data_IF_473934004318
#
_entry.id   IF_473934004318
#
_cell.length_a   1.000
_cell.length_b   1.000
_cell.length_c   1.000
_cell.angle_alpha   90.00
_cell.angle_beta   90.00
_cell.angle_gamma   90.00
#
_symmetry.space_group_name_H-M   'P 1'
#
loop_
_entity.id
_entity.type
_entity.pdbx_description
1 polymer ?
#
# COMPACT_ATOMS: atom_id res chain seq x y z
N UNK A 1 -18.67 27.79 -1.16
CA UNK A 1 -16.47 27.40 -1.14
C UNK A 1 -16.21 27.04 -2.72
N UNK A 2 -14.80 27.46 -2.73
CA UNK A 2 -14.12 27.38 -4.21
C UNK A 2 -13.54 26.35 -4.74
N UNK A 3 -13.54 25.67 -5.73
CA UNK A 3 -13.02 24.46 -6.39
C UNK A 3 -11.47 23.73 -6.14
N UNK A 4 -10.87 25.25 -5.89
CA UNK A 4 -9.16 24.85 -5.67
C UNK A 4 -9.23 24.95 -4.16
N UNK A 5 -10.20 25.50 -3.59
CA UNK A 5 -10.04 25.69 -1.92
C UNK A 5 -10.71 24.06 -1.24
N UNK A 6 -11.60 23.63 -2.15
CA UNK A 6 -11.90 21.92 -2.31
C UNK A 6 -11.01 21.15 -2.09
N UNK A 7 -9.94 21.69 -2.91
CA UNK A 7 -8.97 20.45 -3.37
C UNK A 7 -7.96 20.97 -1.85
N UNK A 8 -7.69 21.58 -2.37
CA UNK A 8 -6.65 22.10 -0.58
C UNK A 8 -7.51 21.54 0.48
N UNK A 9 -8.66 20.99 1.00
CA UNK A 9 -9.53 20.52 2.18
C UNK A 9 -9.25 18.57 1.91
N UNK A 10 -9.38 19.16 0.36
CA UNK A 10 -9.04 17.23 0.22
C UNK A 10 -7.23 16.64 0.58
N UNK A 11 -6.87 17.57 0.30
CA UNK A 11 -5.33 17.47 -0.15
C UNK A 11 -4.53 17.24 1.51
N UNK A 12 -5.70 18.30 2.04
CA UNK A 12 -4.78 18.39 3.50
C UNK A 12 -5.53 17.19 4.60
N UNK A 13 -6.71 16.39 3.90
CA UNK A 13 -7.42 15.56 4.66
C UNK A 13 -6.21 14.06 4.08
N UNK A 14 -6.36 13.88 2.98
CA UNK A 14 -5.25 13.01 2.73
C UNK A 14 -3.74 12.85 3.09
N UNK A 15 -3.30 14.06 3.44
CA UNK A 15 -1.97 14.01 3.91
C UNK A 15 -2.03 14.18 5.42
N UNK A 16 -3.28 14.33 5.85
CA UNK A 16 -3.76 14.19 8.02
C UNK A 16 -3.67 12.71 7.75
N UNK A 17 -4.75 12.06 7.08
CA UNK A 17 -4.57 10.35 7.03
C UNK A 17 -3.16 9.45 6.99
N UNK A 18 -2.33 9.92 5.75
CA UNK A 18 -1.42 9.01 5.18
C UNK A 18 -0.21 9.57 6.73
N UNK A 19 0.01 10.65 7.25
CA UNK A 19 0.81 10.90 8.33
C UNK A 19 0.62 9.95 9.70
N UNK A 20 -0.46 9.27 10.12
CA UNK A 20 -0.75 8.52 11.15
C UNK A 20 -0.94 7.15 10.41
N UNK A 21 0.44 6.31 10.44
CA UNK A 21 0.37 5.07 10.15
C UNK A 21 -0.84 3.88 11.01
N UNK A 22 -1.65 3.22 10.91
CA UNK A 22 -2.72 2.57 11.49
C UNK A 22 -1.71 1.40 12.15
N UNK A 23 -2.46 0.40 13.19
CA UNK A 23 -1.87 -0.83 13.86
C UNK A 23 -2.57 -1.79 13.01
N UNK A 24 -1.99 -2.52 13.30
CA UNK A 24 -2.05 -3.66 12.29
C UNK A 24 -3.47 -4.27 11.97
N UNK A 25 -4.00 -4.18 12.60
CA UNK A 25 -5.87 -4.45 12.74
C UNK A 25 -6.59 -3.52 12.00
N UNK A 26 -6.25 -2.56 11.82
CA UNK A 26 -6.59 -0.95 10.81
C UNK A 26 -6.37 -0.41 9.76
N UNK A 27 -5.39 -2.16 9.04
CA UNK A 27 -4.51 -1.44 7.81
C UNK A 27 -5.34 -1.60 6.57
N UNK A 28 -6.33 -2.69 6.36
CA UNK A 28 -7.35 -2.85 5.31
C UNK A 28 -8.52 -1.36 5.44
N UNK A 29 -8.86 -1.31 6.46
CA UNK A 29 -9.76 0.35 6.37
C UNK A 29 -8.72 1.18 6.58
N UNK A 30 -7.23 1.72 7.31
CA UNK A 30 -6.64 2.67 6.54
C UNK A 30 -6.39 2.69 4.86
N UNK A 31 -6.30 1.77 4.34
CA UNK A 31 -6.23 1.62 2.95
C UNK A 31 -7.37 2.17 2.12
N UNK A 32 -8.43 1.29 2.32
CA UNK A 32 -9.91 1.98 2.15
C UNK A 32 -10.05 3.88 2.20
N UNK A 33 -9.58 4.19 3.41
CA UNK A 33 -9.44 5.15 3.48
C UNK A 33 -8.88 6.16 2.59
N UNK A 34 -7.40 5.92 2.17
CA UNK A 34 -6.68 6.40 0.99
C UNK A 34 -7.21 6.36 -0.19
N UNK A 35 -8.05 5.14 -0.41
CA UNK A 35 -8.50 4.82 -1.92
C UNK A 35 -9.85 6.22 -2.00
N UNK A 36 -10.59 6.20 -0.85
CA UNK A 36 -11.90 7.51 -1.00
C UNK A 36 -11.44 8.87 -1.07
N UNK A 37 -10.27 8.70 -0.25
CA UNK A 37 -9.52 10.15 -0.60
C UNK A 37 -8.75 10.55 -1.63
N UNK A 38 -8.22 9.27 -2.32
CA UNK A 38 -7.43 9.80 -3.93
C UNK A 38 -8.96 9.69 -4.63
N UNK A 39 -9.46 9.45 -4.52
CA UNK A 39 -11.02 9.60 -5.19
C UNK A 39 -11.93 10.46 -5.23
N UNK A 40 -11.85 11.25 -3.86
CA UNK A 40 -12.69 12.83 -4.08
C UNK A 40 -11.38 13.77 -4.60
N UNK A 41 -10.16 13.55 -3.86
CA UNK A 41 -9.42 14.72 -4.53
C UNK A 41 -9.31 14.43 -6.01
N UNK A 42 -9.24 13.60 -6.73
CA UNK A 42 -8.87 13.20 -8.32
C UNK A 42 -10.27 14.00 -9.01
N UNK A 43 -11.48 13.75 -8.37
CA UNK A 43 -12.35 14.28 -9.03
C UNK A 43 -12.82 15.40 -8.96
N UNK A 44 -12.27 16.23 -7.49
CA UNK A 44 -12.06 17.93 -7.59
C UNK A 44 -11.00 18.28 -8.69
N UNK A 45 -9.99 17.70 -9.29
CA UNK A 45 -9.05 17.89 -9.84
C UNK A 45 -9.56 17.84 -11.14
N UNK A 46 -9.97 16.74 -11.73
CA UNK A 46 -10.91 16.36 -12.89
C UNK A 46 -11.56 17.45 -13.37
N UNK A 47 -12.48 18.39 -12.46
CA UNK A 47 -13.66 18.91 -12.58
C UNK A 47 -13.11 20.46 -12.78
N UNK A 48 -11.97 20.82 -11.44
CA UNK A 48 -11.46 21.87 -11.92
C UNK A 48 -10.64 22.01 -13.56
N UNK A 49 -9.88 20.86 -13.93
CA UNK A 49 -9.51 20.68 -15.24
C UNK A 49 -10.41 21.02 -16.59
N UNK A 50 -12.02 20.72 -16.08
CA UNK A 50 -12.75 20.45 -17.13
C UNK A 50 -14.01 21.93 -17.51
N UNK A 51 -13.19 22.84 -16.15
CA UNK A 51 -14.34 23.90 -16.32
C UNK A 51 -13.28 25.32 -16.23
N UNK A 52 -11.86 25.14 -15.92
CA UNK A 52 -11.50 26.32 -15.59
C UNK A 52 -9.51 25.67 -15.91
N UNK A 53 -9.19 25.31 -16.64
CA UNK A 53 -7.84 24.56 -16.66
C UNK A 53 -6.90 25.65 -16.43
N UNK A 54 -6.93 26.99 -16.19
CA UNK A 54 -6.04 28.00 -15.43
C UNK A 54 -6.39 28.48 -14.27
N UNK A 55 -7.18 27.82 -13.35
CA UNK A 55 -8.05 27.84 -11.96
C UNK A 55 -6.69 28.39 -11.36
N UNK A 56 -5.28 27.48 -11.67
CA UNK A 56 -4.29 27.77 -10.43
C UNK A 56 -3.70 28.34 -10.95
N UNK A 57 -3.39 29.19 -11.69
CA UNK A 57 -2.35 30.24 -12.25
C UNK A 57 -2.12 31.35 -11.50
N UNK A 58 -1.44 31.46 -11.04
CA UNK A 58 -1.32 32.96 -9.80
C UNK A 58 -2.33 32.75 -8.69
N UNK A 59 -2.85 31.67 -8.26
CA UNK A 59 -3.95 31.49 -7.33
C UNK A 59 -3.15 31.61 -5.78
N UNK A 60 -3.47 31.97 -4.75
CA UNK A 60 -2.18 31.66 -3.70
C UNK A 60 -2.37 30.83 -3.01
N UNK A 61 -2.92 29.70 -3.41
CA UNK A 61 -3.31 28.67 -2.54
C UNK A 61 -1.85 27.44 -3.50
N UNK A 62 -1.73 27.99 -4.78
CA UNK A 62 -1.02 26.66 -5.51
C UNK A 62 0.22 26.22 -4.79
N UNK A 63 1.04 27.26 -4.14
CA UNK A 63 2.64 26.77 -3.67
C UNK A 63 1.87 25.85 -2.35
N UNK A 64 0.84 26.39 -1.33
CA UNK A 64 0.09 24.95 -0.49
C UNK A 64 -0.09 24.25 -1.09
N UNK A 65 -0.43 23.81 -1.95
CA UNK A 65 -0.71 22.93 -3.04
C UNK A 65 0.12 22.04 -3.30
N UNK A 66 1.28 22.35 -3.89
CA UNK A 66 2.25 21.53 -4.34
C UNK A 66 3.01 21.21 -3.28
N UNK A 67 3.29 22.16 -2.18
CA UNK A 67 3.95 21.21 -1.01
C UNK A 67 2.85 20.21 -0.29
N UNK A 68 1.56 20.05 -0.47
CA UNK A 68 0.55 18.83 -0.06
C UNK A 68 0.83 17.78 -0.63
N UNK A 69 1.14 18.27 -2.50
CA UNK A 69 0.70 17.03 -3.36
C UNK A 69 2.25 16.37 -3.02
N UNK A 70 3.45 16.79 -3.22
CA UNK A 70 5.09 16.45 -2.70
C UNK A 70 4.69 15.53 -1.41
N UNK A 71 4.10 16.20 -0.33
CA UNK A 71 4.63 15.11 0.88
C UNK A 71 3.05 14.24 1.08
N UNK A 72 1.63 14.63 -0.13
CA UNK A 72 1.55 12.96 -0.09
C UNK A 72 1.54 12.15 -0.81
N UNK A 73 2.76 11.95 -1.82
CA UNK A 73 3.40 11.26 -2.87
C UNK A 73 4.36 10.18 -1.73
N UNK A 74 5.19 11.08 -1.00
CA UNK A 74 6.32 10.91 -0.37
C UNK A 74 5.74 9.76 0.84
N UNK A 75 4.52 10.07 1.00
CA UNK A 75 4.36 9.45 2.06
C UNK A 75 3.50 7.89 1.40
N UNK A 76 2.42 8.08 0.58
CA UNK A 76 2.11 7.34 -0.72
C UNK A 76 3.26 6.23 -0.51
N UNK A 77 4.70 6.74 -1.20
CA UNK A 77 5.37 5.69 -1.32
C UNK A 77 5.93 4.77 -0.19
N UNK A 78 5.65 5.12 0.99
CA UNK A 78 6.19 4.83 2.55
C UNK A 78 4.81 3.49 2.36
N UNK A 79 4.09 3.93 2.28
CA UNK A 79 2.47 3.04 2.60
C UNK A 79 2.87 1.82 1.90
N UNK A 80 3.34 1.96 0.19
CA UNK A 80 3.63 1.34 -0.60
C UNK A 80 4.36 0.21 -0.60
N UNK A 81 5.65 0.66 -0.02
CA UNK A 81 7.11 0.08 0.42
C UNK A 81 6.77 -0.88 1.84
N UNK A 82 5.92 -0.47 2.54
CA UNK A 82 5.68 -1.33 3.93
C UNK A 82 4.25 -2.43 3.65
N UNK A 83 3.42 -2.39 2.49
CA UNK A 83 2.76 -2.85 2.06
C UNK A 83 3.30 -4.55 1.60
N UNK A 84 4.29 -4.04 0.36
CA UNK A 84 5.37 -4.46 0.08
C UNK A 84 6.29 -5.54 0.79
N UNK A 85 6.86 -4.94 1.75
CA UNK A 85 7.24 -5.78 3.03
C UNK A 85 6.67 -6.75 3.68
N UNK A 86 5.27 -6.42 3.66
CA UNK A 86 4.34 -7.38 4.79
C UNK A 86 3.88 -8.67 3.70
N UNK A 87 3.86 -8.55 2.36
CA UNK A 87 3.74 -9.22 1.35
C UNK A 87 4.84 -10.07 1.19
N UNK A 88 6.08 -9.72 1.18
CA UNK A 88 7.31 -10.82 1.21
C UNK A 88 7.31 -11.56 2.30
N UNK A 89 7.25 -11.00 3.64
CA UNK A 89 7.01 -11.53 4.87
C UNK A 89 6.45 -13.12 4.88
N UNK A 90 4.70 -12.71 4.70
CA UNK A 90 3.68 -13.78 4.54
C UNK A 90 4.62 -14.63 3.46
N UNK A 91 4.69 -14.55 2.64
CA UNK A 91 5.34 -15.56 1.60
C UNK A 91 6.71 -16.22 2.47
N UNK A 92 7.68 -15.07 3.32
CA UNK A 92 8.55 -16.27 4.06
C UNK A 92 8.44 -17.28 4.93
N UNK A 93 7.32 -16.77 5.48
CA UNK A 93 6.68 -17.60 6.87
C UNK A 93 5.94 -18.57 6.11
N UNK A 94 5.08 -18.84 5.19
CA UNK A 94 4.57 -19.73 4.33
C UNK A 94 5.31 -21.08 4.14
N UNK A 95 6.44 -20.43 3.46
CA UNK A 95 7.76 -21.07 2.82
C UNK A 95 8.59 -21.99 3.70
N UNK A 96 8.73 -21.21 4.99
CA UNK A 96 9.28 -21.65 6.23
C UNK A 96 8.47 -22.75 7.35
N UNK A 97 7.45 -22.38 6.94
CA UNK A 97 6.40 -23.51 7.49
C UNK A 97 5.78 -24.68 6.97
N UNK A 98 6.25 -24.78 5.78
CA UNK A 98 6.34 -26.09 4.53
C UNK A 98 7.42 -26.73 5.07
N UNK A 99 8.83 -26.29 4.99
CA UNK A 99 9.99 -27.22 5.24
C UNK A 99 9.61 -27.66 6.78
N UNK A 100 9.59 -27.20 7.45
CA UNK A 100 9.17 -27.69 9.48
C UNK A 100 8.09 -28.66 9.38
N UNK A 101 7.07 -28.47 8.49
CA UNK A 101 6.60 -29.67 8.30
C UNK A 101 6.89 -31.00 7.47
N UNK A 102 7.76 -31.50 7.00
CA UNK A 102 8.59 -32.38 6.12
C UNK A 102 9.67 -32.40 6.59
N UNK A 103 10.30 -32.77 8.23
CA UNK A 103 11.39 -33.28 8.67
C UNK A 103 12.11 -34.58 7.90
N UNK A 104 10.79 -35.21 7.39
CA UNK A 104 11.46 -36.88 6.64
C UNK A 104 11.03 -36.79 5.13
N UNK A 105 11.07 -35.99 4.64
CA UNK A 105 11.00 -35.70 2.91
C UNK A 105 12.61 -36.49 2.32
N UNK A 106 13.40 -35.82 3.26
CA UNK A 106 14.79 -36.60 2.47
C UNK A 106 15.09 -37.91 2.73
N UNK A 107 14.14 -38.44 3.97
CA UNK A 107 14.29 -40.16 4.09
C UNK A 107 13.74 -41.21 3.39
N UNK A 108 13.30 -40.37 2.23
CA UNK A 108 12.16 -41.62 1.33
C UNK A 108 12.61 -42.04 -0.22
N UNK A 109 14.06 -41.90 0.08
CA UNK A 109 14.72 -42.92 -0.94
C UNK A 109 16.34 -43.79 -0.44
N UNK A 110 16.06 -44.38 0.60
CA UNK A 110 16.97 -45.81 0.27
C UNK A 110 16.48 -46.64 0.57
N UNK A 111 16.12 -47.43 -0.91
CA UNK A 111 15.34 -48.48 -1.39
C UNK A 111 16.05 -49.55 -0.13
N UNK A 112 14.79 -49.89 0.30
CA UNK A 112 15.61 -51.01 1.54
C UNK A 112 15.42 -52.59 1.37
N UNK A 113 16.10 -53.00 0.16
CA UNK A 113 16.51 -54.15 -0.02
C UNK A 113 17.08 -55.07 0.74
N UNK A 114 16.78 -55.08 1.54
CA UNK A 114 17.06 -56.64 2.14
C UNK A 114 16.71 -58.24 1.73
N UNK A 115 17.83 -58.41 0.86
CA UNK A 115 17.89 -59.73 0.56
C UNK A 115 18.48 -60.79 1.53
N UNK A 116 17.43 -61.45 2.13
CA UNK A 116 17.44 -62.41 2.65
C UNK A 116 17.00 -63.90 1.81
N UNK A 117 17.89 -64.59 0.91
CA UNK A 117 17.42 -66.20 0.95
C UNK A 117 18.62 -67.28 1.05
N UNK A 118 18.45 -67.72 2.30
CA UNK A 118 18.85 -69.00 2.65
C UNK A 118 18.23 -69.83 2.53
N UNK A 119 19.03 -70.92 1.37
CA UNK A 119 18.42 -72.56 1.15
C UNK A 119 18.00 -72.30 -0.32
#
# INVERSE_FOLDING_TARGET
MGKVQQLLIASEQLYSHLTNLPADKDRDAFIENIDTLLDARGAIIDDIQASDPNALNNHPLLKNLIELDKGIKERLLKVKNLIKADMQQLQTTKASEQKYTNPYASVRTMDGMYYDRKN
#
